data_IF_130637071101
#
_entry.id   IF_130637071101
#
_cell.length_a   1.000
_cell.length_b   1.000
_cell.length_c   1.000
_cell.angle_alpha   90.00
_cell.angle_beta   90.00
_cell.angle_gamma   90.00
#
_symmetry.space_group_name_H-M   'P 1'
#
loop_
_entity.id
_entity.type
_entity.pdbx_description
1 polymer ?
#
# COMPACT_ATOMS: atom_id res chain seq x y z
N UNK A 1 -25.69 64.96 31.56
CA UNK A 1 -24.88 64.41 30.85
C UNK A 1 -24.15 62.70 31.12
N UNK A 2 -24.92 61.97 32.18
CA UNK A 2 -24.88 60.81 32.51
C UNK A 2 -26.24 59.53 32.20
N UNK A 3 -26.91 60.20 31.42
CA UNK A 3 -27.97 59.14 31.37
C UNK A 3 -27.78 58.99 29.92
N UNK A 4 -27.23 59.50 28.96
CA UNK A 4 -27.15 59.18 27.47
C UNK A 4 -25.66 58.11 27.81
N UNK A 5 -24.53 58.32 28.44
CA UNK A 5 -23.57 57.62 28.61
C UNK A 5 -24.41 56.02 28.81
N UNK A 6 -24.53 56.49 29.69
CA UNK A 6 -25.63 54.93 29.98
C UNK A 6 -26.41 53.89 28.65
N UNK A 7 -26.88 54.57 28.23
CA UNK A 7 -27.62 54.04 27.18
C UNK A 7 -27.10 53.20 26.49
N UNK A 8 -25.69 54.01 25.75
CA UNK A 8 -24.57 53.80 24.45
C UNK A 8 -24.20 52.33 25.29
N UNK A 9 -23.77 52.56 26.41
CA UNK A 9 -23.22 51.33 26.38
C UNK A 9 -24.18 49.78 26.89
N UNK A 10 -25.54 50.62 27.02
CA UNK A 10 -26.62 48.89 27.20
C UNK A 10 -26.67 48.94 25.75
N UNK A 11 -26.92 49.51 24.61
CA UNK A 11 -27.40 49.35 23.40
C UNK A 11 -25.69 48.44 22.94
N UNK A 12 -24.16 48.91 23.55
CA UNK A 12 -23.50 48.33 22.58
C UNK A 12 -23.01 46.47 23.63
N UNK A 13 -23.56 46.41 24.91
CA UNK A 13 -23.69 45.24 25.46
C UNK A 13 -24.92 43.87 24.91
N UNK A 14 -25.79 45.10 24.21
CA UNK A 14 -27.24 44.25 23.95
C UNK A 14 -26.47 43.42 22.34
N UNK A 15 -25.55 44.23 21.54
CA UNK A 15 -25.16 44.08 20.23
C UNK A 15 -23.79 43.08 20.60
N UNK A 16 -23.30 42.96 21.64
CA UNK A 16 -22.26 41.79 21.51
C UNK A 16 -23.05 40.45 21.94
N UNK A 17 -23.90 40.52 22.93
CA UNK A 17 -24.99 39.54 23.48
C UNK A 17 -24.89 39.12 22.41
N UNK A 18 -26.10 39.48 21.39
CA UNK A 18 -26.11 39.18 19.89
C UNK A 18 -25.18 38.71 19.39
N UNK A 19 -24.32 39.09 19.19
CA UNK A 19 -23.27 38.41 18.14
C UNK A 19 -22.80 36.83 18.65
N UNK A 20 -22.54 37.26 20.01
CA UNK A 20 -22.15 35.77 20.85
C UNK A 20 -23.16 34.42 20.75
N UNK A 21 -24.66 35.08 20.82
CA UNK A 21 -25.57 34.12 20.45
C UNK A 21 -25.72 33.59 19.02
N UNK A 22 -25.33 34.59 17.86
CA UNK A 22 -25.28 33.69 16.67
C UNK A 22 -23.78 33.19 16.40
N UNK A 23 -23.22 33.47 16.79
CA UNK A 23 -21.35 33.17 16.96
C UNK A 23 -21.53 31.56 17.39
N UNK A 24 -22.45 31.27 18.50
CA UNK A 24 -22.85 29.96 19.22
C UNK A 24 -23.30 29.14 18.71
N UNK A 25 -24.67 29.55 18.49
CA UNK A 25 -25.70 28.85 17.18
C UNK A 25 -24.82 28.39 16.06
N UNK A 26 -24.42 29.08 15.33
CA UNK A 26 -23.57 28.88 13.79
C UNK A 26 -22.55 27.81 13.91
N UNK A 27 -21.74 28.00 15.40
CA UNK A 27 -20.78 26.52 15.71
C UNK A 27 -21.29 25.56 16.04
N UNK A 28 -22.31 25.44 17.14
CA UNK A 28 -23.43 24.77 17.23
C UNK A 28 -24.05 23.73 16.24
N UNK A 29 -24.42 24.03 15.04
CA UNK A 29 -25.10 23.81 14.36
C UNK A 29 -23.91 22.81 13.21
N UNK A 30 -22.88 23.24 13.12
CA UNK A 30 -21.79 23.07 12.39
C UNK A 30 -20.93 21.90 13.73
N UNK A 31 -20.96 21.52 14.57
CA UNK A 31 -20.26 20.51 15.07
C UNK A 31 -22.03 19.70 15.34
N UNK A 32 -23.19 19.82 15.75
CA UNK A 32 -24.03 18.95 15.48
C UNK A 32 -24.33 18.54 14.01
N UNK A 33 -24.36 19.38 12.97
CA UNK A 33 -24.10 18.51 11.63
C UNK A 33 -23.00 17.92 11.18
N UNK A 34 -22.31 17.76 11.43
CA UNK A 34 -21.04 17.32 11.79
C UNK A 34 -20.97 15.66 12.37
N UNK A 35 -21.38 15.75 13.39
CA UNK A 35 -22.05 14.93 14.34
C UNK A 35 -23.68 13.68 13.80
N UNK A 36 -24.41 14.27 13.19
CA UNK A 36 -25.68 14.20 12.95
C UNK A 36 -25.07 13.18 11.01
N UNK A 37 -24.17 13.54 10.49
CA UNK A 37 -23.55 13.35 9.33
C UNK A 37 -22.57 12.12 9.54
N UNK A 38 -22.77 11.31 10.93
CA UNK A 38 -22.19 10.52 10.68
C UNK A 38 -20.25 10.54 10.36
N UNK A 39 -19.33 11.16 11.49
CA UNK A 39 -17.64 11.07 11.20
C UNK A 39 -17.63 9.45 10.72
N UNK A 40 -17.96 8.74 11.09
CA UNK A 40 -17.83 7.60 10.83
C UNK A 40 -17.44 6.93 9.35
N UNK A 41 -18.59 7.42 8.29
CA UNK A 41 -19.08 7.00 7.00
C UNK A 41 -17.63 8.14 6.40
N UNK A 42 -17.25 8.91 6.67
CA UNK A 42 -16.21 9.95 6.29
C UNK A 42 -14.65 10.05 6.37
N UNK A 43 -14.87 9.51 7.92
CA UNK A 43 -13.59 8.84 8.66
C UNK A 43 -13.11 7.80 7.85
N UNK A 44 -13.43 6.87 7.57
CA UNK A 44 -13.48 5.29 7.15
C UNK A 44 -13.03 5.44 5.58
N UNK A 45 -13.78 6.36 5.00
CA UNK A 45 -12.71 6.51 3.43
C UNK A 45 -11.95 7.22 3.04
N UNK A 46 -11.22 8.26 4.10
CA UNK A 46 -10.04 9.04 4.26
C UNK A 46 -9.05 7.61 4.75
N UNK A 47 -9.35 7.33 5.78
CA UNK A 47 -8.59 5.32 6.32
C UNK A 47 -8.59 4.53 5.18
N UNK A 48 -8.74 4.56 3.79
CA UNK A 48 -8.23 3.68 2.77
C UNK A 48 -6.90 4.06 2.39
N UNK A 49 -6.39 2.81 3.39
CA UNK A 49 -4.99 2.27 3.49
C UNK A 49 -4.83 1.82 2.28
N UNK A 50 -4.38 2.62 0.71
CA UNK A 50 -3.44 2.12 -0.91
C UNK A 50 -2.93 0.74 0.13
N UNK A 51 -3.48 -0.05 -0.49
CA UNK A 51 -3.23 -1.53 -0.50
C UNK A 51 -1.52 -1.53 -1.02
N UNK A 52 -0.70 -1.75 -0.26
CA UNK A 52 0.88 -1.88 -1.13
C UNK A 52 0.76 -2.83 -1.83
N UNK A 53 1.57 -2.41 -3.18
CA UNK A 53 1.68 -3.39 -4.32
C UNK A 53 2.66 -4.19 -4.10
N UNK A 54 2.42 -5.78 -4.36
CA UNK A 54 3.81 -6.71 -4.16
C UNK A 54 4.54 -6.20 -4.98
N UNK A 55 5.57 -6.54 -4.09
CA UNK A 55 7.15 -6.41 -4.64
C UNK A 55 7.47 -8.36 -5.50
N UNK A 56 7.45 -7.96 -6.86
CA UNK A 56 8.19 -8.83 -7.54
C UNK A 56 9.47 -9.32 -7.74
N UNK A 57 10.29 -10.03 -7.43
CA UNK A 57 11.37 -10.13 -7.91
C UNK A 57 11.77 -11.14 -8.97
N UNK A 58 12.35 -11.07 -9.89
CA UNK A 58 12.63 -12.23 -10.74
C UNK A 58 13.80 -12.79 -11.10
N UNK A 59 14.43 -13.57 -10.97
CA UNK A 59 15.91 -14.41 -11.05
C UNK A 59 15.67 -15.84 -11.97
N UNK A 60 16.68 -15.50 -13.38
CA UNK A 60 16.83 -16.39 -14.54
C UNK A 60 17.94 -17.57 -14.10
N UNK A 61 17.85 -18.52 -14.77
CA UNK A 61 19.16 -19.45 -14.94
C UNK A 61 19.04 -20.95 -15.22
N UNK A 62 20.26 -21.27 -15.58
CA UNK A 62 20.28 -22.71 -16.38
C UNK A 62 20.21 -23.38 -14.85
N UNK A 63 20.23 -23.37 -13.89
CA UNK A 63 19.50 -24.13 -12.86
C UNK A 63 20.27 -25.28 -13.34
N UNK A 64 21.55 -26.24 -14.05
CA UNK A 64 22.28 -27.25 -14.41
C UNK A 64 22.86 -28.12 -12.60
N UNK A 65 22.63 -29.30 -12.61
CA UNK A 65 22.80 -30.03 -11.68
C UNK A 65 22.59 -29.23 -10.41
N UNK A 66 21.02 -29.26 -10.18
CA UNK A 66 20.50 -28.33 -9.06
C UNK A 66 21.71 -28.86 -7.47
N UNK A 67 21.98 -27.23 -7.23
CA UNK A 67 22.64 -27.74 -5.98
C UNK A 67 22.47 -26.40 -4.77
N UNK A 68 23.08 -26.89 -3.38
CA UNK A 68 22.86 -25.89 -2.52
C UNK A 68 23.09 -24.25 -2.44
N UNK A 69 24.44 -23.86 -4.00
CA UNK A 69 24.47 -22.89 -4.39
C UNK A 69 23.31 -22.12 -4.61
N UNK A 70 22.88 -23.18 -5.76
CA UNK A 70 21.50 -21.96 -6.66
C UNK A 70 20.07 -22.12 -5.31
N UNK A 71 19.91 -22.77 -4.50
CA UNK A 71 18.76 -22.93 -3.28
C UNK A 71 19.17 -21.25 -2.63
N UNK A 72 20.34 -21.61 -2.08
CA UNK A 72 20.83 -20.32 -1.22
C UNK A 72 20.68 -19.16 -2.07
N UNK A 73 20.78 -18.72 -3.30
CA UNK A 73 20.99 -17.76 -4.53
C UNK A 73 19.06 -17.44 -4.17
N UNK A 74 18.10 -18.53 -4.74
CA UNK A 74 16.90 -18.50 -4.76
C UNK A 74 15.94 -18.01 -3.38
N UNK A 75 16.79 -18.58 -2.07
CA UNK A 75 16.57 -18.09 -1.32
C UNK A 75 16.94 -16.31 -0.37
N UNK A 76 17.62 -16.00 -1.22
CA UNK A 76 18.37 -14.89 -0.92
C UNK A 76 17.42 -13.63 -1.69
N UNK A 77 16.84 -14.36 -3.39
CA UNK A 77 16.21 -13.52 -3.85
C UNK A 77 14.74 -13.51 -3.52
N UNK A 78 14.05 -14.72 -2.69
CA UNK A 78 12.74 -14.76 -2.56
C UNK A 78 12.97 -13.39 -0.84
N UNK A 79 14.29 -13.31 -0.43
CA UNK A 79 14.01 -12.12 0.94
C UNK A 79 13.63 -10.81 0.56
N UNK A 80 14.21 -10.93 -0.95
CA UNK A 80 14.05 -9.48 -1.22
C UNK A 80 12.87 -8.91 -1.77
N UNK A 81 11.96 -9.56 -2.07
CA UNK A 81 10.40 -9.41 -2.09
C UNK A 81 9.50 -9.93 -2.00
N UNK A 82 7.97 -9.84 -2.12
CA UNK A 82 6.70 -10.63 -1.83
C UNK A 82 6.09 -11.57 -2.43
N UNK A 83 7.09 -12.17 -3.99
CA UNK A 83 7.12 -12.68 -4.80
C UNK A 83 8.11 -12.96 -5.62
N UNK A 84 8.49 -14.23 -5.69
CA UNK A 84 9.53 -15.02 -6.50
C UNK A 84 9.36 -15.37 -7.51
N UNK A 85 9.83 -14.64 -9.01
CA UNK A 85 9.64 -15.43 -10.01
C UNK A 85 11.23 -16.30 -10.74
N UNK A 86 10.77 -17.08 -10.91
CA UNK A 86 12.33 -18.08 -11.44
C UNK A 86 11.92 -18.70 -13.22
N UNK A 87 12.78 -18.18 -13.66
CA UNK A 87 13.15 -18.37 -15.27
C UNK A 87 14.24 -19.36 -15.60
N UNK A 88 13.18 -20.73 -15.63
CA UNK A 88 14.24 -21.44 -16.14
C UNK A 88 14.56 -21.78 -17.71
N UNK A 89 15.69 -21.15 -18.25
CA UNK A 89 16.41 -20.93 -19.19
C UNK A 89 16.40 -22.49 -20.42
N UNK A 90 15.75 -22.06 -21.36
CA UNK A 90 15.72 -23.33 -22.49
C UNK A 90 17.42 -23.96 -22.77
N UNK A 91 17.20 -25.43 -23.14
CA UNK A 91 18.82 -25.61 -23.73
C UNK A 91 19.02 -25.72 -24.80
N UNK A 92 18.46 -24.98 -26.26
CA UNK A 92 19.19 -24.18 -27.43
C UNK A 92 19.30 -23.04 -26.48
N UNK A 93 18.87 -22.00 -25.48
CA UNK A 93 19.42 -20.98 -25.61
C UNK A 93 20.65 -20.96 -24.96
N UNK A 94 20.92 -21.95 -23.84
CA UNK A 94 22.24 -22.37 -23.19
C UNK A 94 23.59 -22.81 -24.09
N UNK A 95 22.99 -23.60 -25.03
CA UNK A 95 24.24 -24.10 -25.63
C UNK A 95 24.52 -22.91 -26.53
N UNK A 96 23.63 -22.24 -27.55
CA UNK A 96 24.66 -21.33 -28.06
C UNK A 96 25.02 -20.02 -26.94
N UNK A 97 24.60 -19.58 -25.69
CA UNK A 97 26.01 -19.02 -25.09
C UNK A 97 27.00 -19.53 -24.16
N UNK A 98 26.78 -20.70 -23.87
CA UNK A 98 27.17 -21.35 -22.94
C UNK A 98 28.20 -22.66 -22.92
N UNK A 99 27.69 -23.19 -23.92
CA UNK A 99 28.10 -24.83 -23.71
C UNK A 99 26.56 -25.57 -23.66
N UNK A 100 26.28 -26.68 -23.95
CA UNK A 100 25.45 -27.49 -23.65
C UNK A 100 25.15 -28.22 -22.04
N UNK A 101 23.61 -27.56 -21.46
CA UNK A 101 23.79 -27.83 -20.09
C UNK A 101 23.43 -29.95 -19.65
N UNK A 102 24.27 -30.32 -18.51
CA UNK A 102 24.38 -32.16 -18.37
C UNK A 102 22.83 -32.51 -18.27
N UNK A 103 21.80 -31.51 -17.79
CA UNK A 103 20.67 -31.84 -17.27
C UNK A 103 19.52 -31.33 -18.18
N UNK A 104 18.85 -32.15 -18.84
CA UNK A 104 17.94 -32.06 -19.78
C UNK A 104 16.72 -30.81 -19.47
N UNK A 105 16.54 -29.60 -19.76
CA UNK A 105 15.27 -28.99 -19.47
C UNK A 105 13.84 -29.60 -18.60
N UNK A 106 13.93 -30.30 -18.80
CA UNK A 106 12.37 -30.99 -18.00
C UNK A 106 12.87 -31.28 -16.95
N UNK A 107 14.19 -31.80 -16.34
CA UNK A 107 14.69 -32.02 -14.96
C UNK A 107 14.80 -31.06 -14.20
N UNK A 108 15.14 -29.91 -15.17
CA UNK A 108 16.02 -28.26 -14.59
C UNK A 108 14.92 -27.56 -14.20
N UNK A 109 13.59 -27.74 -15.05
CA UNK A 109 12.10 -27.20 -14.50
C UNK A 109 11.24 -27.62 -13.26
N UNK A 110 10.58 -26.76 -12.62
CA UNK A 110 11.23 -26.83 -11.37
C UNK A 110 9.01 -27.71 -10.86
N UNK A 111 8.93 -29.20 -10.71
CA UNK A 111 7.92 -29.47 -10.53
C UNK A 111 6.71 -28.25 -10.38
N UNK A 112 5.48 -28.75 -11.13
CA UNK A 112 4.01 -28.11 -10.53
C UNK A 112 3.60 -29.15 -9.41
N UNK A 113 3.27 -28.83 -8.39
CA UNK A 113 3.06 -26.96 -8.23
C UNK A 113 4.47 -26.85 -7.16
N UNK A 114 4.89 -25.29 -7.61
CA UNK A 114 5.73 -25.04 -6.69
C UNK A 114 5.65 -24.43 -5.86
N UNK A 115 6.67 -24.59 -4.35
CA UNK A 115 6.56 -23.92 -3.20
C UNK A 115 5.57 -22.58 -3.25
N UNK A 116 4.71 -22.45 -1.91
CA UNK A 116 4.07 -21.27 -1.51
C UNK A 116 4.98 -20.40 -1.94
N UNK A 117 4.48 -19.15 -3.16
CA UNK A 117 5.32 -17.93 -3.17
C UNK A 117 6.41 -18.03 -4.07
N UNK A 118 6.96 -19.19 -4.40
CA UNK A 118 7.55 -19.17 -5.71
C UNK A 118 6.97 -19.50 -7.01
N UNK A 119 6.88 -18.72 -8.08
CA UNK A 119 5.90 -19.03 -9.46
C UNK A 119 7.38 -19.69 -10.46
N UNK A 120 7.22 -20.61 -11.45
CA UNK A 120 8.03 -20.82 -12.37
C UNK A 120 7.87 -20.91 -13.57
N UNK A 121 8.41 -19.89 -14.18
CA UNK A 121 7.79 -19.58 -15.92
C UNK A 121 9.37 -20.15 -16.92
N UNK A 122 8.88 -20.77 -17.21
CA UNK A 122 9.78 -21.72 -18.74
C UNK A 122 10.33 -19.78 -19.86
N UNK A 123 11.06 -19.93 -20.21
CA UNK A 123 11.62 -18.77 -21.05
C UNK A 123 12.91 -19.19 -22.02
#
# INVERSE_FOLDING_TARGET
MGSEERDENAELKLRFLAKCVVAGLALGISIWGIHAAGVSETLEMWVRRKKKKPIRVYMDGCFDMMHYGHCNALRQARALGDQLVVGVVSDDEITANKGPPVTPLHERSLPSPPPKGVFSSLI
#
